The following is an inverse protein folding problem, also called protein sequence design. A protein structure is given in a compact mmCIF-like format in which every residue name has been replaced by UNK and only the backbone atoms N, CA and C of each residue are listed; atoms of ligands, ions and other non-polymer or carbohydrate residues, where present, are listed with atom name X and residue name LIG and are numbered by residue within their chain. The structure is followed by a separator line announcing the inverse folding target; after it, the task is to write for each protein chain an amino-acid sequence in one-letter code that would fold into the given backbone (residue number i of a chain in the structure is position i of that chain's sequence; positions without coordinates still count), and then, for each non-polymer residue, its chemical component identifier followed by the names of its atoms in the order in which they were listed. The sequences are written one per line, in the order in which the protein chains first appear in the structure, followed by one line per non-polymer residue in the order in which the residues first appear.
data_IF_054585232286
#
_entry.id   IF_054585232286
#
_cell.length_a   1.000
_cell.length_b   1.000
_cell.length_c   1.000
_cell.angle_alpha   90.00
_cell.angle_beta   90.00
_cell.angle_gamma   90.00
#
_symmetry.space_group_name_H-M   'P 1'
#
loop_
_entity.id
_entity.type
_entity.pdbx_description
1 polymer ?
#
# COMPACT_ATOMS: atom_id res chain seq x y z
N UNK A 1 3.26 -1.23 -26.74
CA UNK A 1 3.09 -1.90 -25.46
C UNK A 1 2.11 -1.63 -24.60
N UNK A 2 1.56 -2.19 -24.15
CA UNK A 2 0.37 -1.59 -22.79
C UNK A 2 1.16 -2.00 -21.71
N UNK A 3 1.23 -1.21 -20.75
CA UNK A 3 1.75 -1.40 -19.75
C UNK A 3 1.23 -2.68 -18.82
N UNK A 4 2.00 -3.18 -18.01
CA UNK A 4 1.17 -4.72 -17.52
C UNK A 4 0.94 -3.61 -16.28
N UNK A 5 -0.54 -4.42 -16.29
CA UNK A 5 -1.32 -3.86 -15.23
C UNK A 5 -1.41 -5.34 -13.85
N UNK A 6 -0.53 -4.21 -13.02
CA UNK A 6 -0.36 -5.12 -11.32
C UNK A 6 -1.75 -4.88 -10.72
N UNK A 7 -2.11 -6.01 -10.41
CA UNK A 7 -2.95 -5.97 -8.80
C UNK A 7 -2.75 -6.02 -7.66
N UNK A 8 -3.39 -6.08 -6.90
CA UNK A 8 -3.58 -6.25 -5.40
C UNK A 8 -4.40 -7.15 -4.93
N UNK A 9 -4.44 -8.11 -4.21
CA UNK A 9 -5.60 -9.11 -3.74
C UNK A 9 -5.38 -8.79 -2.23
N UNK A 10 -6.46 -8.46 -1.32
CA UNK A 10 -6.22 -8.51 -0.23
C UNK A 10 -7.65 -9.13 0.68
N UNK A 11 -6.75 -9.59 1.89
CA UNK A 11 -8.35 -10.40 2.56
C UNK A 11 -7.45 -9.66 4.17
N UNK A 12 -8.79 -9.36 4.90
CA UNK A 12 -8.78 -8.34 5.90
C UNK A 12 -9.45 -9.27 7.41
N UNK A 13 -8.65 -9.43 8.25
CA UNK A 13 -9.45 -10.38 9.44
C UNK A 13 -8.56 -9.34 11.08
N UNK A 14 -9.58 -9.41 12.04
CA UNK A 14 -9.31 -8.91 12.96
C UNK A 14 -8.88 -9.96 13.99
N UNK A 15 -8.10 -9.71 16.08
CA UNK A 15 -8.33 -10.44 16.39
C UNK A 15 -7.68 -10.07 17.81
N UNK A 16 -7.79 -10.25 18.75
CA UNK A 16 -8.06 -9.69 20.27
C UNK A 16 -6.42 -10.10 20.70
N UNK A 17 -5.37 -8.73 21.19
CA UNK A 17 -4.11 -8.62 21.40
C UNK A 17 -3.92 -10.09 22.31
N UNK A 18 -4.82 -10.75 23.21
CA UNK A 18 -4.37 -12.16 24.26
C UNK A 18 -4.45 -12.75 23.32
N UNK A 19 -5.14 -13.17 22.00
CA UNK A 19 -4.83 -14.15 20.95
C UNK A 19 -3.72 -13.80 20.29
N UNK A 20 -2.75 -12.84 20.43
CA UNK A 20 -1.86 -12.46 19.50
C UNK A 20 -0.59 -13.58 19.27
N UNK A 21 0.08 -14.17 20.57
CA UNK A 21 0.79 -15.52 21.01
C UNK A 21 0.38 -16.60 19.96
N UNK A 22 -0.96 -16.71 20.25
CA UNK A 22 -1.40 -18.07 20.01
C UNK A 22 -1.26 -18.04 18.19
N UNK A 23 -1.89 -16.92 17.71
CA UNK A 23 -2.27 -17.13 16.11
C UNK A 23 -1.23 -16.83 15.49
N UNK A 24 0.24 -16.14 16.04
CA UNK A 24 1.87 -15.83 15.42
C UNK A 24 2.32 -17.29 15.30
N UNK A 25 2.02 -18.27 16.76
CA UNK A 25 2.61 -19.14 16.53
C UNK A 25 1.65 -20.41 15.49
N UNK A 26 0.64 -19.90 15.13
CA UNK A 26 0.12 -20.87 13.85
C UNK A 26 0.27 -20.14 12.55
N UNK A 27 0.48 -18.66 12.50
CA UNK A 27 0.88 -18.59 11.15
C UNK A 27 2.30 -18.86 11.09
N UNK A 28 2.97 -18.64 11.73
CA UNK A 28 4.55 -19.72 11.67
C UNK A 28 4.39 -20.59 11.52
N UNK A 29 3.45 -22.02 11.96
CA UNK A 29 3.95 -22.92 11.70
C UNK A 29 3.31 -22.99 10.19
N UNK A 30 2.69 -22.44 9.57
CA UNK A 30 1.53 -22.77 8.37
C UNK A 30 2.37 -21.77 6.82
N UNK A 31 3.36 -21.35 7.62
CA UNK A 31 4.01 -20.50 6.55
C UNK A 31 5.10 -20.62 6.39
N UNK A 32 5.98 -20.51 5.12
CA UNK A 32 7.36 -20.84 4.68
C UNK A 32 8.73 -20.22 5.24
N UNK A 33 7.83 -19.28 5.96
CA UNK A 33 9.09 -18.14 6.60
C UNK A 33 8.01 -17.19 7.33
N UNK A 34 8.96 -16.37 8.54
CA UNK A 34 8.32 -15.30 9.41
C UNK A 34 10.01 -14.42 9.66
N UNK A 35 9.19 -13.14 9.43
CA UNK A 35 10.43 -12.30 9.23
C UNK A 35 10.15 -11.24 9.93
N UNK A 36 10.87 -10.41 10.69
CA UNK A 36 10.38 -8.68 11.67
C UNK A 36 10.27 -7.94 10.39
N UNK A 37 8.92 -7.09 10.71
CA UNK A 37 8.84 -5.69 9.79
C UNK A 37 8.72 -4.69 10.37
N UNK A 38 9.70 -3.60 10.07
CA UNK A 38 9.31 -2.33 10.66
C UNK A 38 9.67 -1.15 9.49
N UNK A 39 8.44 -0.78 9.19
CA UNK A 39 8.50 0.51 7.86
C UNK A 39 7.69 1.43 8.26
N UNK A 40 8.40 2.56 7.82
CA UNK A 40 7.50 3.90 7.55
C UNK A 40 6.73 4.15 6.62
N UNK A 41 5.97 4.77 6.45
CA UNK A 41 5.10 4.90 5.54
C UNK A 41 4.31 6.11 5.76
N UNK A 42 4.42 7.08 4.30
CA UNK A 42 3.73 8.52 4.39
C UNK A 42 3.06 8.28 3.43
N UNK A 43 1.91 9.06 3.57
CA UNK A 43 0.63 9.39 2.71
C UNK A 43 0.74 10.74 2.33
N UNK A 44 0.44 10.68 0.91
CA UNK A 44 0.53 12.18 0.40
C UNK A 44 -0.89 12.37 -0.59
N UNK A 45 -1.47 13.60 -0.63
CA UNK A 45 -2.66 13.94 -1.36
C UNK A 45 -2.19 14.94 -2.41
N UNK A 46 -2.67 14.93 -3.68
CA UNK A 46 -2.59 15.53 -5.03
C UNK A 46 -3.13 16.96 -4.54
N UNK A 47 -2.02 17.76 -4.96
CA UNK A 47 -1.94 19.09 -4.60
C UNK A 47 -3.95 19.79 -4.60
N UNK A 48 -4.30 19.07 -6.05
CA UNK A 48 -5.72 19.40 -6.13
C UNK A 48 -6.72 18.77 -5.76
N UNK A 49 -6.60 17.96 -4.08
CA UNK A 49 -7.17 16.86 -3.88
C UNK A 49 -8.26 17.18 -3.31
N UNK A 50 -8.80 18.71 -3.00
CA UNK A 50 -9.99 19.38 -2.09
C UNK A 50 -11.09 19.52 -3.56
N UNK A 51 -10.18 19.89 -4.61
CA UNK A 51 -11.01 20.12 -5.73
C UNK A 51 -11.45 18.88 -6.38
N UNK A 52 -11.00 18.01 -6.47
CA UNK A 52 -11.40 16.81 -6.95
C UNK A 52 -12.34 16.56 -5.96
N UNK A 53 -12.50 16.24 -4.76
CA UNK A 53 -13.75 16.44 -4.14
C UNK A 53 -14.64 17.02 -4.24
N UNK A 54 -14.69 17.94 -4.49
CA UNK A 54 -15.74 19.18 -4.57
C UNK A 54 -16.34 18.82 -5.69
N UNK A 55 -15.82 18.33 -7.00
CA UNK A 55 -16.55 17.84 -8.06
C UNK A 55 -16.57 16.19 -8.30
N UNK A 56 -16.75 15.94 -6.76
CA UNK A 56 -17.37 14.47 -6.63
C UNK A 56 -16.29 13.45 -7.46
N UNK A 57 -15.12 13.61 -7.48
CA UNK A 57 -14.14 12.51 -7.26
C UNK A 57 -13.10 11.95 -6.41
N UNK A 58 -12.99 10.61 -6.28
CA UNK A 58 -11.81 10.14 -5.20
C UNK A 58 -10.63 10.62 -5.42
N UNK A 59 -9.60 11.30 -4.60
CA UNK A 59 -8.43 11.34 -5.14
C UNK A 59 -7.31 10.43 -4.88
N UNK A 60 -6.43 9.84 -5.87
CA UNK A 60 -5.67 8.85 -6.33
C UNK A 60 -4.69 9.20 -5.08
N UNK A 61 -4.76 8.55 -3.80
CA UNK A 61 -3.32 9.42 -2.73
C UNK A 61 -2.27 8.14 -3.32
N UNK A 62 -0.98 8.72 -2.66
CA UNK A 62 0.30 9.02 -3.07
C UNK A 62 0.75 7.89 -2.35
N UNK A 63 1.24 6.77 -2.15
CA UNK A 63 2.18 6.10 -0.94
C UNK A 63 3.82 6.13 -0.82
N UNK A 64 4.48 6.34 -0.01
CA UNK A 64 6.25 6.33 0.15
C UNK A 64 6.38 5.33 1.33
N UNK A 65 7.35 4.05 0.78
CA UNK A 65 7.12 3.38 2.10
C UNK A 65 8.75 2.96 2.31
N UNK A 66 9.48 2.92 2.50
CA UNK A 66 10.83 2.33 3.18
C UNK A 66 10.41 1.09 5.08
N UNK A 67 11.14 0.12 4.17
CA UNK A 67 11.68 -0.87 5.58
C UNK A 67 12.98 -0.06 6.26
N UNK A 68 12.71 -0.28 7.38
CA UNK A 68 13.85 0.49 8.33
C UNK A 68 14.82 -1.02 8.67
N UNK A 69 14.24 -1.99 8.61
CA UNK A 69 15.13 -2.78 9.19
C UNK A 69 16.49 -3.37 8.25
N UNK A 70 16.04 -2.78 6.98
CA UNK A 70 16.88 -2.92 5.99
C UNK A 70 17.93 -1.91 5.59
N UNK A 71 19.39 -2.00 5.43
CA UNK A 71 19.95 -0.72 5.81
C UNK A 71 19.94 -0.20 4.42
N UNK A 72 19.91 -0.93 3.41
CA UNK A 72 19.92 -0.76 1.93
C UNK A 72 18.60 -0.15 1.14
N UNK A 73 17.73 -0.02 2.15
CA UNK A 73 16.17 -0.18 1.68
C UNK A 73 15.90 1.11 0.90
N UNK A 74 15.47 1.09 -0.54
CA UNK A 74 15.07 1.95 -1.03
C UNK A 74 13.82 2.49 -0.34
N UNK A 75 13.60 3.66 -1.39
CA UNK A 75 11.94 3.53 -0.96
C UNK A 75 10.77 3.05 -1.97
N UNK A 76 9.95 3.07 -2.10
CA UNK A 76 8.90 2.50 -2.48
C UNK A 76 7.70 3.38 -2.97
N UNK A 77 7.18 3.67 -3.98
CA UNK A 77 5.79 4.48 -4.47
C UNK A 77 5.09 4.17 -4.43
N UNK A 78 4.07 4.07 -4.40
CA UNK A 78 2.57 3.62 -5.02
C UNK A 78 1.41 3.92 -4.46
N UNK A 79 0.07 3.70 -5.20
CA UNK A 79 -0.95 3.95 -5.64
C UNK A 79 -1.79 2.84 -5.94
N UNK A 80 -2.83 3.11 -4.72
CA UNK A 80 -4.30 1.83 -4.75
C UNK A 80 -5.27 2.98 -5.71
N UNK A 81 -5.55 1.86 -6.73
CA UNK A 81 -6.79 2.54 -7.61
C UNK A 81 -8.01 1.69 -6.90
N UNK A 82 -9.21 2.47 -7.85
CA UNK A 82 -10.48 1.97 -7.17
C UNK A 82 -10.97 0.70 -6.93
N UNK A 83 -10.98 -0.23 -5.96
CA UNK A 83 -11.58 -1.83 -6.03
C UNK A 83 -12.42 -2.36 -7.30
N UNK A 84 -12.54 -3.30 -7.61
CA UNK A 84 -13.02 -3.70 -7.99
C UNK A 84 -14.47 -4.25 -7.13
N UNK A 85 -15.74 -4.16 -7.83
CA UNK A 85 -16.84 -4.76 -7.43
C UNK A 85 -17.18 -6.01 -6.69
N UNK A 86 -17.47 -5.86 -4.80
CA UNK A 86 -17.69 -7.14 -4.54
C UNK A 86 -18.61 -7.63 -4.88
N UNK A 87 -19.61 -8.05 -5.73
CA UNK A 87 -20.17 -8.76 -5.96
C UNK A 87 -19.09 -9.73 -7.53
N UNK A 88 -18.10 -9.23 -7.69
CA UNK A 88 -17.47 -9.81 -8.27
C UNK A 88 -16.33 -10.89 -7.24
N UNK A 89 -15.76 -9.97 -6.33
CA UNK A 89 -15.00 -10.97 -5.41
C UNK A 89 -15.63 -10.18 -3.98
N UNK A 90 -16.28 -11.47 -3.37
CA UNK A 90 -17.35 -10.92 -2.30
C UNK A 90 -16.44 -11.12 -1.23
N UNK A 91 -15.32 -12.07 -1.26
CA UNK A 91 -14.19 -12.55 -0.14
C UNK A 91 -12.94 -11.70 -0.12
N UNK A 92 -12.68 -11.42 -1.05
CA UNK A 92 -11.47 -10.13 -1.02
C UNK A 92 -11.47 -9.08 -1.63
N UNK A 93 -10.79 -7.66 -0.67
CA UNK A 93 -10.24 -6.54 -2.02
C UNK A 93 -9.52 -7.03 -2.93
N UNK A 94 -9.65 -6.63 -4.50
CA UNK A 94 -9.42 -7.09 -5.92
C UNK A 94 -9.08 -5.29 -6.13
N UNK A 95 -8.00 -4.31 -6.22
CA UNK A 95 -7.48 -3.44 -6.49
C UNK A 95 -6.67 -3.31 -7.35
N UNK A 96 -6.75 -2.92 -8.58
CA UNK A 96 -5.13 -2.65 -9.80
C UNK A 96 -4.68 -1.59 -8.41
N UNK A 97 -3.26 -1.37 -9.10
CA UNK A 97 -2.18 -0.59 -8.10
C UNK A 97 -0.82 0.01 -9.11
N UNK A 98 -0.71 0.77 -8.79
CA UNK A 98 0.75 1.28 -9.63
C UNK A 98 1.84 1.18 -8.41
N UNK A 99 3.30 1.04 -8.73
CA UNK A 99 4.38 0.83 -7.51
C UNK A 99 5.73 1.23 -8.71
N UNK A 100 6.51 1.82 -8.44
CA UNK A 100 8.02 2.46 -8.77
C UNK A 100 8.84 2.27 -7.21
N UNK A 101 10.05 1.77 -7.48
CA UNK A 101 11.27 2.40 -6.45
C UNK A 101 12.11 3.71 -7.00
N UNK A 102 12.18 3.72 -5.83
CA UNK A 102 12.95 5.56 -6.11
C UNK A 102 14.54 5.34 -5.57
N UNK A 103 15.38 6.06 -6.42
CA UNK A 103 16.62 6.25 -5.61
C UNK A 103 16.47 7.75 -5.06
N UNK A 104 17.17 8.07 -4.18
CA UNK A 104 17.30 9.11 -3.45
C UNK A 104 16.27 9.24 -3.08
N UNK A 105 15.94 10.62 -2.75
CA UNK A 105 14.86 11.69 -2.12
C UNK A 105 13.33 11.58 -2.93
N UNK A 106 12.85 10.31 -2.48
CA UNK A 106 11.58 10.08 -2.62
C UNK A 106 10.51 11.21 -2.30
N UNK A 107 10.69 11.99 -1.00
CA UNK A 107 9.68 13.02 -0.87
C UNK A 107 9.94 13.86 -1.51
N UNK A 108 11.06 14.63 -1.78
CA UNK A 108 11.20 15.76 -2.86
C UNK A 108 10.54 15.09 -4.02
N UNK A 109 10.65 13.89 -4.32
CA UNK A 109 9.99 13.56 -5.59
C UNK A 109 8.59 13.31 -5.68
N UNK A 110 7.97 13.23 -4.91
CA UNK A 110 6.90 12.94 -4.67
C UNK A 110 6.16 14.72 -4.56
N UNK A 111 6.97 15.25 -4.57
CA UNK A 111 6.58 16.87 -4.46
C UNK A 111 6.66 17.51 -5.58
N UNK A 112 7.59 16.86 -6.35
CA UNK A 112 7.35 17.05 -7.40
C UNK A 112 6.61 17.06 -8.47
N UNK A 113 6.04 15.58 -8.08
CA UNK A 113 4.82 15.60 -8.84
C UNK A 113 3.73 15.87 -8.44
N UNK A 114 3.10 16.91 -7.87
CA UNK A 114 2.19 17.71 -7.24
C UNK A 114 1.88 17.19 -6.09
N UNK A 115 2.33 16.47 -4.90
CA UNK A 115 1.60 15.24 -3.94
C UNK A 115 2.19 16.08 -2.72
N UNK A 116 1.36 16.18 -1.62
CA UNK A 116 1.72 17.25 -0.45
C UNK A 116 1.34 16.59 0.75
#
# INVERSE_FOLDING_TARGET
MAAPHFYEVALFGEFFTKDLSAILNRITLHSESAHQMHARELLFEPFDAQHQRDTGNDPVLLRARKELLEPDAKWVLFSYLKPESVRVHPEATVRPWATCQVVGDALSFASALGYV
#
